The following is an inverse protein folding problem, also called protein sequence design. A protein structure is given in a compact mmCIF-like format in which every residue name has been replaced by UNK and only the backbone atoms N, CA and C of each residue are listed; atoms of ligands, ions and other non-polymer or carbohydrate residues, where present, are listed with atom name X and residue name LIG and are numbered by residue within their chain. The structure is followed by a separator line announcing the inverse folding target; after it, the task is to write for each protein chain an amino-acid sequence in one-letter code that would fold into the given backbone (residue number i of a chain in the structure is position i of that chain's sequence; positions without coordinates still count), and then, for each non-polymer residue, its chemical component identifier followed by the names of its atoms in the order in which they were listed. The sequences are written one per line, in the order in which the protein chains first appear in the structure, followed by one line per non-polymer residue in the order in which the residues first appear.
data_IF_751113522023
#
_entry.id   IF_751113522023
#
_cell.length_a   1.000
_cell.length_b   1.000
_cell.length_c   1.000
_cell.angle_alpha   90.00
_cell.angle_beta   90.00
_cell.angle_gamma   90.00
#
_symmetry.space_group_name_H-M   'P 1'
#
loop_
_entity.id
_entity.type
_entity.pdbx_description
1 polymer ?
#
# COMPACT_ATOMS: atom_id res chain seq x y z
N UNK A 1 14.39 -17.46 -10.32
CA UNK A 1 14.89 -17.38 -10.84
C UNK A 1 16.43 -17.93 -11.39
N UNK A 2 17.84 -17.10 -10.67
CA UNK A 2 18.73 -17.45 -10.44
C UNK A 2 20.05 -19.09 -10.03
N UNK A 3 18.84 -19.46 -9.23
CA UNK A 3 19.05 -20.51 -8.19
C UNK A 3 18.33 -22.01 -8.94
N UNK A 4 17.44 -21.64 -10.08
CA UNK A 4 16.81 -22.92 -10.45
C UNK A 4 17.42 -23.15 -12.02
N UNK A 5 18.58 -22.53 -12.61
CA UNK A 5 19.36 -22.47 -13.64
C UNK A 5 20.86 -23.66 -13.44
N UNK A 6 21.14 -23.52 -11.81
CA UNK A 6 22.33 -24.18 -11.38
C UNK A 6 22.00 -25.70 -11.44
N UNK A 7 20.60 -26.50 -11.37
CA UNK A 7 20.12 -27.61 -11.02
C UNK A 7 19.94 -28.52 -12.40
N UNK A 8 19.82 -27.21 -13.57
CA UNK A 8 19.40 -27.74 -14.72
C UNK A 8 20.65 -28.30 -15.53
N UNK A 9 21.85 -28.13 -14.91
CA UNK A 9 23.16 -28.72 -15.43
C UNK A 9 23.84 -27.51 -16.48
N UNK A 10 23.48 -26.00 -16.70
CA UNK A 10 23.96 -24.95 -17.18
C UNK A 10 25.49 -24.75 -16.75
N UNK A 11 26.05 -24.62 -16.83
CA UNK A 11 27.38 -24.14 -15.89
C UNK A 11 28.11 -22.69 -16.15
N UNK A 12 26.69 -22.07 -16.25
CA UNK A 12 26.85 -20.49 -16.07
C UNK A 12 26.77 -20.08 -14.45
N UNK A 13 27.47 -19.65 -13.49
CA UNK A 13 27.68 -19.14 -12.20
C UNK A 13 26.96 -17.86 -12.19
N UNK A 14 25.88 -18.13 -11.50
CA UNK A 14 24.52 -16.68 -11.25
C UNK A 14 24.77 -15.88 -10.39
N UNK A 15 25.63 -16.29 -9.84
CA UNK A 15 26.17 -15.23 -8.37
C UNK A 15 26.65 -14.01 -9.03
N UNK A 16 27.45 -13.69 -10.10
CA UNK A 16 27.32 -12.25 -10.51
C UNK A 16 26.06 -11.81 -10.91
N UNK A 17 25.06 -12.28 -11.76
CA UNK A 17 24.20 -11.68 -11.79
C UNK A 17 23.18 -11.40 -10.53
N UNK A 18 23.13 -11.73 -9.45
CA UNK A 18 22.58 -11.74 -8.43
C UNK A 18 23.43 -10.20 -7.59
N UNK A 19 24.62 -10.30 -7.26
CA UNK A 19 25.36 -9.27 -6.66
C UNK A 19 25.29 -8.15 -7.70
N UNK A 20 25.05 -7.99 -8.85
CA UNK A 20 24.39 -6.65 -9.95
C UNK A 20 23.37 -6.48 -9.28
N UNK A 21 21.93 -7.37 -9.68
CA UNK A 21 20.80 -7.15 -9.24
C UNK A 21 21.10 -6.58 -7.22
N UNK A 22 21.88 -7.35 -6.75
CA UNK A 22 21.89 -6.15 -5.34
C UNK A 22 22.30 -4.79 -5.34
N UNK A 23 23.34 -4.51 -5.96
CA UNK A 23 24.04 -3.50 -5.99
C UNK A 23 23.52 -2.40 -6.55
N UNK A 24 21.82 -2.71 -7.71
CA UNK A 24 21.58 -1.70 -7.88
C UNK A 24 20.17 -1.31 -7.13
N UNK A 25 20.27 -2.10 -6.27
CA UNK A 25 18.99 -2.35 -5.16
C UNK A 25 19.09 -1.02 -4.26
N UNK A 26 20.50 -1.45 -3.53
CA UNK A 26 21.36 -0.30 -2.62
C UNK A 26 21.46 1.00 -2.89
N UNK A 27 21.72 1.33 -3.97
CA UNK A 27 21.69 2.71 -4.61
C UNK A 27 20.03 3.40 -4.52
N UNK A 28 19.28 2.91 -4.83
CA UNK A 28 17.70 3.58 -5.28
C UNK A 28 17.15 3.52 -3.93
N UNK A 29 17.93 3.52 -2.39
CA UNK A 29 17.70 4.38 -1.20
C UNK A 29 17.50 6.21 -1.17
N UNK A 30 16.90 6.13 -1.57
CA UNK A 30 16.75 7.94 -1.36
C UNK A 30 17.51 8.46 -0.87
N UNK A 31 18.15 9.14 -0.79
CA UNK A 31 18.85 10.35 0.22
C UNK A 31 17.77 11.35 0.30
N UNK A 32 17.59 10.76 1.81
CA UNK A 32 16.65 12.05 2.49
C UNK A 32 17.75 12.91 2.43
N UNK A 33 16.86 14.22 1.35
CA UNK A 33 17.21 15.58 1.90
C UNK A 33 17.01 16.17 2.89
N UNK A 34 18.33 16.73 3.96
CA UNK A 34 17.98 17.38 5.14
C UNK A 34 16.90 18.47 5.01
N UNK A 35 16.03 18.52 5.99
CA UNK A 35 15.31 20.19 5.96
C UNK A 35 16.29 20.81 6.65
N UNK A 36 16.66 22.43 6.16
CA UNK A 36 17.73 23.05 6.56
C UNK A 36 16.21 23.65 7.61
N UNK A 37 16.62 23.38 8.78
CA UNK A 37 15.89 24.31 10.49
C UNK A 37 16.65 25.91 9.95
N UNK A 38 15.47 26.24 9.80
CA UNK A 38 15.80 27.94 9.86
C UNK A 38 15.25 28.46 10.90
N UNK A 39 16.07 29.45 12.40
CA UNK A 39 15.72 30.21 13.18
C UNK A 39 15.35 29.40 14.12
N UNK A 40 16.56 29.52 15.44
CA UNK A 40 16.14 29.45 16.77
C UNK A 40 17.34 30.41 17.30
N UNK A 41 17.21 31.17 17.94
CA UNK A 41 18.08 32.31 18.21
C UNK A 41 18.43 31.65 19.42
N UNK A 42 19.92 32.69 19.96
CA UNK A 42 20.73 32.47 20.93
C UNK A 42 20.52 32.46 21.79
N UNK A 43 21.59 31.74 22.90
CA UNK A 43 21.58 32.11 24.36
C UNK A 43 21.90 30.97 24.82
N UNK A 44 22.39 30.12 25.92
CA UNK A 44 22.50 29.23 26.83
C UNK A 44 22.93 27.91 27.19
N UNK A 45 24.62 28.13 27.21
CA UNK A 45 25.46 26.99 28.05
C UNK A 45 24.95 25.64 27.84
N UNK A 46 26.53 25.03 26.85
CA UNK A 46 27.03 23.69 26.95
C UNK A 46 26.84 22.86 28.32
N UNK A 47 25.89 21.82 28.42
CA UNK A 47 26.06 20.59 29.42
C UNK A 47 26.82 19.40 28.61
N UNK A 48 27.91 19.07 28.45
CA UNK A 48 28.17 17.44 28.13
C UNK A 48 27.14 16.74 29.13
N UNK A 49 26.59 15.58 28.52
CA UNK A 49 26.37 14.81 28.98
C UNK A 49 26.38 13.37 27.97
N UNK A 50 27.20 12.64 28.74
CA UNK A 50 27.78 11.57 28.17
C UNK A 50 26.94 10.43 27.60
N UNK A 51 26.92 9.81 26.07
CA UNK A 51 27.06 8.88 26.05
C UNK A 51 25.72 7.95 26.22
N UNK A 52 24.79 8.07 25.40
CA UNK A 52 24.08 7.45 25.20
C UNK A 52 23.51 7.34 24.47
N UNK A 53 23.80 6.23 23.29
CA UNK A 53 23.46 6.11 21.93
C UNK A 53 22.21 5.90 21.66
N UNK A 54 21.35 6.53 20.88
CA UNK A 54 20.54 6.51 20.17
C UNK A 54 19.66 5.09 20.14
N UNK A 55 18.81 4.67 21.32
CA UNK A 55 17.95 3.72 20.53
C UNK A 55 17.25 3.49 19.66
N UNK A 56 17.64 4.78 18.50
CA UNK A 56 16.74 4.34 17.25
C UNK A 56 16.74 2.87 16.72
N UNK A 57 17.57 2.26 16.58
CA UNK A 57 17.59 0.43 16.36
C UNK A 57 16.48 -0.04 16.89
N UNK A 58 16.55 -0.07 17.85
CA UNK A 58 15.28 -0.75 18.83
C UNK A 58 14.38 -0.53 18.34
N UNK A 59 13.62 0.51 18.32
CA UNK A 59 12.31 1.10 18.06
C UNK A 59 11.55 0.18 16.38
N UNK A 60 12.95 0.02 16.21
CA UNK A 60 12.68 -0.64 14.35
C UNK A 60 12.02 -1.61 14.74
N UNK A 61 12.98 -2.29 15.51
CA UNK A 61 12.95 -3.99 15.66
C UNK A 61 11.91 -4.45 16.21
N UNK A 62 10.97 -3.65 17.14
CA UNK A 62 10.08 -3.75 17.85
C UNK A 62 8.66 -3.98 17.03
N UNK A 63 8.71 -2.94 15.88
CA UNK A 63 7.40 -2.58 14.92
C UNK A 63 7.44 -3.70 14.00
N UNK A 64 8.53 -4.84 13.46
CA UNK A 64 8.83 -5.45 12.98
C UNK A 64 8.21 -6.92 13.26
N UNK A 65 8.67 -7.09 14.50
CA UNK A 65 7.40 -8.21 15.23
C UNK A 65 5.89 -8.24 14.67
N UNK A 66 5.43 -7.04 15.38
CA UNK A 66 4.37 -7.21 15.20
C UNK A 66 3.24 -7.45 13.86
N UNK A 67 3.92 -6.86 12.97
CA UNK A 67 3.10 -7.13 11.49
C UNK A 67 3.96 -8.37 10.50
N UNK A 68 4.75 -9.52 11.33
CA UNK A 68 4.62 -10.22 10.92
C UNK A 68 3.77 -12.02 11.69
N UNK A 69 3.23 -11.22 12.72
CA UNK A 69 2.16 -12.21 13.63
C UNK A 69 0.75 -11.99 12.88
N UNK A 70 0.82 -10.98 12.32
CA UNK A 70 -1.19 -10.60 11.87
C UNK A 70 -0.72 -11.23 10.35
N UNK A 71 -0.07 -11.62 9.84
CA UNK A 71 0.38 -12.61 8.43
C UNK A 71 0.54 -13.93 8.76
N UNK A 72 0.20 -14.27 9.75
CA UNK A 72 0.72 -16.14 9.68
C UNK A 72 -0.85 -16.33 10.41
N UNK A 73 -1.59 -15.62 10.94
CA UNK A 73 -2.76 -16.00 11.42
C UNK A 73 -3.80 -15.67 10.35
N UNK A 74 -3.50 -15.45 8.82
CA UNK A 74 -4.58 -14.68 7.43
C UNK A 74 -4.22 -15.95 6.76
N UNK A 75 -5.25 -17.16 6.92
CA UNK A 75 -5.69 -18.39 6.09
C UNK A 75 -4.83 -17.68 4.60
N UNK A 76 -3.95 -18.19 3.83
CA UNK A 76 -3.39 -17.41 2.47
C UNK A 76 -4.25 -17.32 1.40
N UNK A 77 -4.68 -15.90 1.07
CA UNK A 77 -5.72 -16.29 0.06
C UNK A 77 -5.67 -16.96 -0.92
N UNK A 78 -5.83 -18.52 -1.37
CA UNK A 78 -5.84 -18.77 -2.62
C UNK A 78 -4.99 -20.35 -2.34
N UNK A 79 -5.09 -20.66 -1.29
CA UNK A 79 -4.30 -22.35 -0.32
C UNK A 79 -6.05 -23.20 -0.60
N UNK A 80 -6.04 -24.01 -1.11
CA UNK A 80 -7.22 -24.81 -1.44
C UNK A 80 -7.62 -25.50 -0.28
N UNK A 81 -9.01 -25.38 0.45
CA UNK A 81 -9.24 -25.94 1.96
C UNK A 81 -10.65 -26.85 1.41
N UNK A 82 -10.59 -28.24 1.87
CA UNK A 82 -11.13 -29.22 1.80
C UNK A 82 -12.96 -28.56 2.52
N UNK A 83 -13.84 -28.25 1.66
CA UNK A 83 -15.23 -28.01 1.72
C UNK A 83 -15.64 -26.82 1.53
N UNK A 84 -14.65 -25.96 1.01
CA UNK A 84 -15.51 -24.90 0.39
C UNK A 84 -15.79 -24.44 -0.65
N UNK A 85 -16.47 -25.83 -1.48
CA UNK A 85 -17.00 -25.98 -2.53
C UNK A 85 -16.58 -26.06 -4.14
N UNK A 86 -15.06 -25.88 -3.72
CA UNK A 86 -14.39 -26.03 -4.93
C UNK A 86 -13.88 -27.56 -5.23
N UNK A 87 -13.27 -27.85 -6.37
CA UNK A 87 -12.60 -29.22 -6.66
C UNK A 87 -11.38 -29.19 -6.18
N UNK A 88 -10.45 -27.95 -6.75
CA UNK A 88 -9.02 -28.23 -6.72
C UNK A 88 -8.71 -26.74 -6.41
N UNK A 89 -7.57 -26.63 -6.24
CA UNK A 89 -6.57 -25.15 -5.95
C UNK A 89 -6.86 -24.38 -7.57
N UNK A 90 -6.76 -25.31 -8.55
CA UNK A 90 -7.09 -24.38 -9.43
C UNK A 90 -8.03 -23.66 -10.03
N UNK A 91 -9.26 -24.30 -9.50
CA UNK A 91 -10.38 -23.37 -9.68
C UNK A 91 -10.85 -22.56 -8.75
N UNK A 92 -10.24 -22.63 -7.75
CA UNK A 92 -9.91 -21.79 -6.78
C UNK A 92 -9.74 -20.75 -7.53
N UNK A 93 -8.31 -20.23 -7.98
CA UNK A 93 -7.37 -19.49 -8.33
C UNK A 93 -8.53 -18.98 -9.54
N UNK A 94 -9.09 -19.67 -9.95
CA UNK A 94 -9.89 -18.99 -11.86
C UNK A 94 -10.62 -18.40 -11.07
N UNK A 95 -11.56 -18.26 -9.61
CA UNK A 95 -13.03 -18.28 -8.88
C UNK A 95 -12.22 -16.69 -8.57
N UNK A 96 -10.87 -16.61 -7.98
CA UNK A 96 -10.33 -15.27 -7.59
C UNK A 96 -9.83 -14.54 -8.45
N UNK A 97 -9.77 -15.11 -9.59
CA UNK A 97 -9.44 -14.07 -10.51
C UNK A 97 -10.78 -13.39 -11.51
N UNK A 98 -11.74 -14.13 -11.83
CA UNK A 98 -13.32 -13.88 -11.95
C UNK A 98 -14.22 -12.66 -11.38
N UNK A 99 -13.46 -12.98 -9.52
CA UNK A 99 -14.27 -12.51 -8.19
C UNK A 99 -12.93 -10.98 -8.87
N UNK A 100 -11.96 -10.72 -9.04
CA UNK A 100 -11.18 -9.51 -9.15
C UNK A 100 -11.70 -8.71 -10.03
N UNK A 101 -11.87 -9.42 -11.57
CA UNK A 101 -12.27 -8.90 -12.23
C UNK A 101 -13.86 -8.29 -12.55
N UNK A 102 -14.56 -8.60 -11.84
CA UNK A 102 -16.17 -8.18 -11.64
C UNK A 102 -15.92 -7.19 -11.19
N UNK A 103 -15.34 -6.75 -9.94
CA UNK A 103 -14.76 -5.63 -8.99
C UNK A 103 -13.93 -4.37 -9.71
N UNK A 104 -13.96 -4.71 -10.79
CA UNK A 104 -13.08 -3.61 -11.72
C UNK A 104 -14.19 -2.17 -12.07
N UNK A 105 -15.26 -2.82 -12.70
CA UNK A 105 -15.84 -1.64 -12.93
C UNK A 105 -16.68 -0.82 -12.19
N UNK A 106 -16.59 -1.21 -11.38
CA UNK A 106 -17.16 -0.84 -9.54
C UNK A 106 -15.92 0.19 -9.00
N UNK A 107 -14.81 -0.31 -9.08
CA UNK A 107 -13.51 0.81 -8.52
C UNK A 107 -13.51 1.77 -9.69
N UNK A 108 -13.62 1.29 -10.94
CA UNK A 108 -13.75 2.21 -11.79
C UNK A 108 -14.39 3.74 -11.83
N UNK A 109 -15.51 3.74 -11.46
CA UNK A 109 -16.76 4.14 -10.67
C UNK A 109 -16.31 4.86 -8.91
N UNK A 110 -15.40 4.44 -8.60
CA UNK A 110 -14.63 5.28 -7.27
C UNK A 110 -15.83 4.89 -6.15
N UNK A 111 -16.40 3.87 -6.14
CA UNK A 111 -17.65 3.09 -5.38
C UNK A 111 -17.26 2.51 -4.36
N UNK A 112 -17.78 2.92 -3.07
CA UNK A 112 -17.05 2.83 -2.04
C UNK A 112 -17.32 1.07 -1.29
N UNK A 113 -18.33 -0.02 -2.22
CA UNK A 113 -18.55 -1.19 -2.63
C UNK A 113 -19.81 -1.52 -2.93
N UNK A 114 -20.20 -2.67 -2.85
CA UNK A 114 -21.35 -3.58 -3.76
C UNK A 114 -22.71 -2.80 -3.30
N UNK A 115 -22.64 -2.77 -1.83
CA UNK A 115 -23.59 -1.68 -1.22
C UNK A 115 -24.01 -0.49 -1.60
N UNK A 116 -22.51 0.04 -2.55
CA UNK A 116 -23.15 1.66 -2.88
C UNK A 116 -24.01 1.32 -4.13
N UNK A 117 -24.89 1.83 -4.06
CA UNK A 117 -25.95 1.86 -5.27
C UNK A 117 -26.58 3.00 -5.34
N UNK A 118 -25.66 4.46 -4.86
CA UNK A 118 -26.79 5.44 -4.65
C UNK A 118 -26.94 6.11 -6.39
N UNK A 119 -27.95 6.88 -6.45
CA UNK A 119 -27.92 7.31 -7.78
C UNK A 119 -27.72 8.92 -7.35
N UNK A 120 -27.03 9.77 -7.58
CA UNK A 120 -27.11 10.79 -7.67
C UNK A 120 -27.94 12.15 -8.47
N UNK A 121 -28.09 12.97 -8.12
CA UNK A 121 -29.34 13.80 -8.67
C UNK A 121 -28.40 15.02 -9.55
N UNK A 122 -27.70 14.65 -10.81
CA UNK A 122 -27.07 15.53 -11.35
C UNK A 122 -27.74 16.63 -11.73
N UNK A 123 -28.85 16.84 -11.97
CA UNK A 123 -29.40 17.99 -12.68
C UNK A 123 -31.15 18.36 -11.45
N UNK A 124 -30.47 18.57 -10.17
CA UNK A 124 -31.30 19.51 -9.18
C UNK A 124 -32.43 20.76 -9.88
N UNK A 125 -33.60 20.40 -9.82
CA UNK A 125 -34.91 21.37 -10.06
C UNK A 125 -34.81 22.59 -9.54
N UNK A 126 -33.95 22.64 -8.11
CA UNK A 126 -34.15 24.34 -7.51
C UNK A 126 -32.83 24.83 -7.95
N UNK A 127 -31.75 24.16 -8.99
CA UNK A 127 -31.10 25.00 -9.26
C UNK A 127 -31.17 25.70 -10.81
N UNK A 128 -32.43 24.74 -11.45
CA UNK A 128 -32.02 24.60 -13.14
C UNK A 128 -33.72 25.14 -13.32
N UNK A 129 -34.62 25.54 -12.32
CA UNK A 129 -35.99 25.78 -12.56
C UNK A 129 -35.85 27.20 -12.09
N UNK A 130 -36.44 27.97 -12.67
CA UNK A 130 -37.53 29.42 -11.77
C UNK A 130 -36.37 30.80 -12.74
N UNK A 131 -37.06 32.09 -12.66
CA UNK A 131 -35.84 33.13 -12.38
C UNK A 131 -35.85 34.13 -11.07
N UNK A 132 -34.90 34.39 -10.51
CA UNK A 132 -35.28 35.35 -9.61
C UNK A 132 -35.96 36.59 -9.78
N UNK A 133 -36.83 36.47 -8.92
CA UNK A 133 -37.68 37.61 -9.28
C UNK A 133 -36.95 39.08 -7.87
N UNK A 134 -37.46 40.30 -7.64
CA UNK A 134 -37.50 41.28 -6.65
C UNK A 134 -37.76 40.68 -5.79
N UNK A 135 -36.86 40.55 -4.76
CA UNK A 135 -37.33 40.35 -3.28
C UNK A 135 -36.46 39.33 -2.32
N UNK A 136 -37.28 38.36 -2.00
CA UNK A 136 -36.83 36.61 -1.67
C UNK A 136 -36.00 36.30 -2.49
N UNK A 137 -35.07 35.33 -2.01
CA UNK A 137 -34.25 34.88 -2.12
C UNK A 137 -34.87 33.07 -1.97
N UNK A 138 -34.45 32.19 -2.79
CA UNK A 138 -34.32 30.77 -2.34
C UNK A 138 -33.30 30.45 -1.30
N UNK A 139 -31.75 30.56 -1.72
CA UNK A 139 -30.97 30.08 -1.09
C UNK A 139 -30.36 31.61 -0.81
N UNK A 140 -29.66 31.50 0.56
CA UNK A 140 -28.66 32.59 1.46
C UNK A 140 -27.99 33.27 0.52
#
# INVERSE_FOLDING_TARGET
MGKELSALGMELDPTAAVNRARSQSLSMGGRKRDRSVAGQDEDGEAMDIDNQQSNKKLRVQSRSRSASQSRALMVPTGKFTPGEGFRDAAQKQQALKIARKSVKLMNKAARKGEGDRVIPNLKPKHLFSGKRGIGKTTTR
#
